data_IF_649014146531
#
_entry.id   IF_649014146531
#
_cell.length_a   1.000
_cell.length_b   1.000
_cell.length_c   1.000
_cell.angle_alpha   90.00
_cell.angle_beta   90.00
_cell.angle_gamma   90.00
#
_symmetry.space_group_name_H-M   'P 1'
#
loop_
_entity.id
_entity.type
_entity.pdbx_description
1 polymer ?
#
# COMPACT_ATOMS: atom_id res chain seq x y z
N UNK A 1 -28.52 92.96 10.89
CA UNK A 1 -27.29 92.30 9.27
C UNK A 1 -27.12 91.19 9.64
N UNK A 2 -27.26 90.14 9.76
CA UNK A 2 -26.49 88.63 9.87
C UNK A 2 -25.33 88.98 9.75
N UNK A 3 -24.52 88.07 10.40
CA UNK A 3 -23.62 86.43 9.95
C UNK A 3 -22.93 85.71 10.96
N UNK A 4 -23.20 85.17 11.38
CA UNK A 4 -23.16 84.00 12.16
C UNK A 4 -21.92 83.54 11.71
N UNK A 5 -20.74 82.77 12.83
CA UNK A 5 -19.35 82.14 12.49
C UNK A 5 -20.23 80.99 13.24
N UNK A 6 -20.65 80.36 11.48
CA UNK A 6 -20.47 78.91 11.24
C UNK A 6 -19.37 77.71 12.16
N UNK A 7 -19.82 77.68 12.87
CA UNK A 7 -19.89 76.02 13.35
C UNK A 7 -18.37 75.00 12.94
N UNK A 8 -17.85 74.79 14.04
CA UNK A 8 -17.54 73.07 13.64
C UNK A 8 -17.93 72.18 13.06
N UNK A 9 -17.44 70.98 12.40
CA UNK A 9 -17.50 69.78 12.21
C UNK A 9 -17.91 69.66 10.68
N UNK A 10 -17.04 68.92 9.89
CA UNK A 10 -17.13 67.47 9.16
C UNK A 10 -15.21 67.20 8.63
N UNK A 11 -14.94 66.90 9.50
CA UNK A 11 -13.61 66.16 9.21
C UNK A 11 -14.16 64.74 8.43
N UNK A 12 -14.75 64.43 7.42
CA UNK A 12 -15.02 62.86 7.15
C UNK A 12 -13.92 61.89 7.35
N UNK A 13 -14.43 61.25 8.61
CA UNK A 13 -13.49 59.94 8.82
C UNK A 13 -13.86 59.15 7.82
N UNK A 14 -12.76 59.21 6.31
CA UNK A 14 -12.70 58.64 5.47
C UNK A 14 -11.42 57.48 6.14
N UNK A 15 -11.86 56.18 6.99
CA UNK A 15 -11.09 55.25 7.25
C UNK A 15 -10.59 54.74 6.38
N UNK A 16 -9.19 55.13 5.81
CA UNK A 16 -8.71 54.41 4.86
C UNK A 16 -8.29 52.67 4.66
N UNK A 17 -8.90 52.54 4.22
CA UNK A 17 -9.25 50.73 3.42
C UNK A 17 -7.66 49.91 4.20
N UNK A 18 -6.37 50.99 4.28
CA UNK A 18 -4.59 50.86 4.29
C UNK A 18 -5.25 50.50 5.71
N UNK A 19 -5.58 51.60 6.79
CA UNK A 19 -5.50 51.07 8.30
C UNK A 19 -6.44 50.62 8.60
N UNK A 20 -7.60 50.17 8.17
CA UNK A 20 -8.25 48.88 8.69
C UNK A 20 -7.67 47.84 7.98
N UNK A 21 -6.83 47.06 7.12
CA UNK A 21 -6.43 46.33 6.85
C UNK A 21 -4.85 45.97 7.66
N UNK A 22 -4.16 47.01 7.58
CA UNK A 22 -3.14 47.08 8.93
C UNK A 22 -3.08 46.65 10.59
N UNK A 23 -4.36 47.46 10.51
CA UNK A 23 -5.29 46.71 11.98
C UNK A 23 -5.32 45.09 12.26
N UNK A 24 -5.71 44.36 11.00
CA UNK A 24 -6.48 43.27 10.78
C UNK A 24 -5.09 42.34 10.48
N UNK A 25 -4.09 42.88 9.98
CA UNK A 25 -3.08 42.11 8.96
C UNK A 25 -2.18 41.35 10.55
N UNK A 26 -1.72 41.31 11.36
CA UNK A 26 -1.27 40.43 12.69
C UNK A 26 -2.42 39.11 13.11
N UNK A 27 -3.33 39.31 12.72
CA UNK A 27 -4.26 38.44 12.96
C UNK A 27 -4.77 37.71 11.56
N UNK A 28 -4.61 38.22 10.62
CA UNK A 28 -4.70 37.62 9.02
C UNK A 28 -3.52 36.77 8.90
N UNK A 29 -2.48 37.35 8.99
CA UNK A 29 -1.23 36.37 8.80
C UNK A 29 -1.48 34.96 9.71
N UNK A 30 -1.88 34.40 10.47
CA UNK A 30 -2.00 33.52 10.72
C UNK A 30 -3.24 32.47 10.47
N UNK A 31 -4.10 32.89 10.57
CA UNK A 31 -5.32 32.73 9.09
C UNK A 31 -5.19 32.21 8.23
N UNK A 32 -4.44 33.01 7.40
CA UNK A 32 -3.63 32.92 5.89
C UNK A 32 -2.75 31.72 6.28
N UNK A 33 -1.69 31.47 6.95
CA UNK A 33 -1.15 30.81 6.76
C UNK A 33 -1.79 29.45 7.51
N UNK A 34 -2.73 29.27 8.21
CA UNK A 34 -3.05 27.71 8.69
C UNK A 34 -4.44 27.18 7.66
N UNK A 35 -4.62 28.48 6.69
CA UNK A 35 -5.73 28.04 5.34
C UNK A 35 -4.99 27.36 4.23
N UNK A 36 -3.47 27.87 4.19
CA UNK A 36 -2.80 27.32 3.14
C UNK A 36 -1.57 26.28 3.56
N UNK A 37 -1.65 25.97 4.62
CA UNK A 37 -1.14 24.91 5.09
C UNK A 37 -2.26 23.75 4.91
N UNK A 38 -3.60 24.01 5.80
CA UNK A 38 -4.66 22.92 4.94
C UNK A 38 -4.57 22.74 3.73
N UNK A 39 -4.58 23.49 2.81
CA UNK A 39 -4.91 23.63 1.17
C UNK A 39 -3.79 23.12 1.08
N UNK A 40 -2.38 23.07 1.02
CA UNK A 40 -1.33 22.17 1.26
C UNK A 40 -0.88 20.33 1.39
N UNK A 41 -1.51 20.58 2.49
CA UNK A 41 -1.77 19.46 3.00
C UNK A 41 -3.11 18.75 2.41
N UNK A 42 -4.13 19.13 1.76
CA UNK A 42 -4.90 18.20 1.07
C UNK A 42 -4.19 18.03 -0.54
N UNK A 43 -3.89 19.37 -1.16
CA UNK A 43 -2.60 18.85 -2.11
C UNK A 43 -2.21 17.98 -2.22
N UNK A 44 -0.97 17.50 -0.80
CA UNK A 44 0.26 16.69 -0.30
C UNK A 44 -1.00 15.35 -0.76
N UNK A 45 -1.65 15.25 -0.25
CA UNK A 45 -2.73 13.96 0.09
C UNK A 45 -3.00 13.77 -1.58
N UNK A 46 -3.66 14.19 -2.20
CA UNK A 46 -4.53 14.16 -3.12
C UNK A 46 -3.28 13.91 -4.47
N UNK A 47 -2.02 14.53 -4.57
CA UNK A 47 -0.71 14.16 -5.91
C UNK A 47 -0.05 12.81 -5.08
N UNK A 48 -0.27 12.47 -3.94
CA UNK A 48 0.48 11.29 -3.30
C UNK A 48 -0.74 10.12 -3.37
N UNK A 49 -2.07 10.25 -3.57
CA UNK A 49 -2.89 9.03 -4.37
C UNK A 49 -2.70 9.01 -5.45
N UNK A 50 -2.69 10.37 -5.82
CA UNK A 50 -2.42 10.31 -7.70
C UNK A 50 -1.41 9.75 -8.15
N UNK A 51 -0.47 9.72 -7.91
CA UNK A 51 1.14 9.38 -7.99
C UNK A 51 0.97 7.51 -7.36
N UNK A 52 0.13 6.70 -6.56
CA UNK A 52 -0.25 5.74 -6.05
C UNK A 52 -0.92 5.23 -6.96
N UNK A 53 -2.27 5.76 -7.73
CA UNK A 53 -3.16 5.37 -8.87
C UNK A 53 -2.40 5.45 -10.25
N UNK A 54 -1.36 6.17 -10.39
CA UNK A 54 -0.26 5.81 -11.47
C UNK A 54 0.15 4.80 -11.64
N UNK A 55 0.75 4.91 -10.73
CA UNK A 55 1.68 3.75 -10.54
C UNK A 55 1.30 2.22 -10.78
N UNK A 56 0.17 1.83 -10.09
CA UNK A 56 -1.03 0.76 -9.71
C UNK A 56 -1.52 0.67 -11.01
N UNK A 57 -1.41 1.37 -11.85
CA UNK A 57 -1.80 1.30 -13.28
C UNK A 57 -0.62 0.90 -14.83
N UNK A 58 0.54 1.62 -14.05
CA UNK A 58 1.97 1.02 -14.82
C UNK A 58 1.74 -0.17 -14.65
N UNK A 59 1.80 -0.68 -13.18
CA UNK A 59 1.81 -2.05 -12.89
C UNK A 59 1.07 -3.03 -13.75
N UNK A 60 -0.06 -2.47 -13.95
CA UNK A 60 -1.28 -3.46 -14.33
C UNK A 60 -0.96 -3.53 -15.86
N UNK A 61 -0.96 -2.56 -16.49
CA UNK A 61 -0.40 -2.03 -17.60
C UNK A 61 1.15 -2.85 -17.94
N UNK A 62 2.56 -3.13 -17.16
CA UNK A 62 3.26 -3.50 -17.74
C UNK A 62 2.94 -5.28 -17.45
N UNK A 63 1.97 -5.91 -16.51
CA UNK A 63 1.50 -7.16 -15.89
C UNK A 63 0.53 -7.61 -17.25
N UNK A 64 -0.25 -6.75 -17.90
CA UNK A 64 -0.65 -7.17 -19.59
C UNK A 64 0.07 -7.23 -20.55
N UNK A 65 0.40 -6.40 -20.73
CA UNK A 65 0.93 -6.09 -21.86
C UNK A 65 2.44 -6.27 -22.26
N UNK A 66 3.35 -6.77 -21.37
CA UNK A 66 4.83 -7.33 -20.97
C UNK A 66 5.47 -8.56 -22.12
N UNK A 67 6.00 -8.37 -23.21
CA UNK A 67 5.79 -9.85 -24.36
C UNK A 67 6.83 -10.73 -23.45
N UNK A 68 7.88 -10.56 -22.43
CA UNK A 68 8.89 -10.99 -21.46
C UNK A 68 7.99 -12.05 -20.22
N UNK A 69 7.39 -11.29 -19.48
CA UNK A 69 5.93 -11.61 -18.79
C UNK A 69 5.53 -12.77 -19.39
N UNK A 70 4.25 -12.13 -20.67
CA UNK A 70 3.68 -13.59 -20.73
C UNK A 70 4.51 -14.64 -21.33
N UNK A 71 5.40 -14.58 -22.32
CA UNK A 71 6.01 -15.70 -22.04
C UNK A 71 6.11 -16.66 -20.83
N UNK A 72 6.73 -16.26 -19.58
CA UNK A 72 6.67 -16.82 -19.12
C UNK A 72 5.69 -17.34 -17.96
N UNK A 73 4.67 -16.35 -18.32
CA UNK A 73 3.33 -17.33 -17.60
C UNK A 73 2.48 -18.03 -18.42
N UNK A 74 2.81 -18.29 -19.50
CA UNK A 74 2.42 -19.16 -20.46
C UNK A 74 3.12 -20.27 -20.42
N UNK A 75 4.64 -20.30 -19.99
CA UNK A 75 5.28 -21.25 -19.60
C UNK A 75 4.88 -22.18 -18.21
N UNK A 76 4.50 -20.99 -17.37
CA UNK A 76 3.79 -21.35 -16.18
C UNK A 76 2.48 -22.08 -16.55
N UNK A 77 1.80 -21.40 -17.14
CA UNK A 77 0.50 -22.16 -17.45
C UNK A 77 0.40 -23.58 -17.96
N UNK A 78 1.70 -23.62 -18.73
CA UNK A 78 1.82 -25.39 -18.95
C UNK A 78 2.20 -26.18 -18.07
N UNK A 79 3.19 -25.36 -17.24
CA UNK A 79 3.35 -26.30 -16.14
C UNK A 79 2.83 -26.64 -15.21
N UNK A 80 1.82 -25.82 -14.71
CA UNK A 80 0.81 -25.85 -13.93
C UNK A 80 -0.39 -27.22 -14.64
N UNK A 81 -0.97 -26.97 -16.11
CA UNK A 81 -0.87 -28.32 -16.83
C UNK A 81 -0.96 -29.79 -16.20
N UNK A 82 0.32 -29.56 -16.39
CA UNK A 82 1.14 -30.80 -16.01
C UNK A 82 1.33 -31.40 -14.79
N UNK A 83 1.36 -30.74 -13.70
CA UNK A 83 0.56 -30.37 -12.65
C UNK A 83 -0.32 -31.46 -12.72
N UNK A 84 -0.93 -30.82 -13.20
CA UNK A 84 -2.42 -31.46 -12.52
C UNK A 84 -2.58 -32.87 -13.12
N UNK A 85 -2.59 -32.99 -14.37
CA UNK A 85 -2.81 -34.17 -15.38
C UNK A 85 -1.92 -35.34 -15.37
N UNK A 86 -0.34 -34.74 -14.54
CA UNK A 86 0.58 -36.01 -14.27
C UNK A 86 0.77 -35.97 -13.03
N UNK A 87 0.54 -35.03 -12.30
CA UNK A 87 1.31 -35.09 -10.44
C UNK A 87 2.45 -34.58 -10.77
N UNK A 88 2.95 -33.88 -11.41
CA UNK A 88 4.32 -33.40 -11.69
C UNK A 88 4.80 -32.36 -10.02
N UNK A 89 5.85 -32.70 -9.40
CA UNK A 89 5.56 -32.10 -8.11
C UNK A 89 6.75 -31.17 -8.28
N UNK A 90 6.10 -29.42 -7.79
CA UNK A 90 6.77 -28.41 -8.27
C UNK A 90 7.75 -27.67 -7.43
N UNK A 91 7.82 -28.39 -6.08
CA UNK A 91 8.79 -28.00 -5.61
C UNK A 91 10.47 -28.69 -6.24
N UNK A 92 10.18 -29.43 -6.45
CA UNK A 92 11.67 -30.09 -7.56
C UNK A 92 11.87 -28.73 -8.29
N UNK A 93 11.43 -27.59 -8.67
CA UNK A 93 12.36 -27.02 -9.36
C UNK A 93 13.05 -25.71 -8.54
N UNK A 94 12.38 -25.48 -7.05
CA UNK A 94 13.38 -24.63 -6.26
C UNK A 94 14.99 -24.80 -6.16
N UNK A 95 15.55 -26.14 -6.67
CA UNK A 95 16.86 -26.30 -7.04
C UNK A 95 17.70 -25.96 -8.09
N UNK A 96 16.71 -25.68 -9.25
CA UNK A 96 17.07 -26.14 -10.71
C UNK A 96 17.29 -24.84 -11.53
N UNK A 97 16.71 -23.56 -10.73
CA UNK A 97 16.36 -22.16 -10.97
C UNK A 97 17.35 -21.59 -12.10
N UNK A 98 18.18 -21.77 -12.40
CA UNK A 98 19.15 -21.35 -13.54
C UNK A 98 19.37 -22.42 -14.90
N UNK A 99 18.98 -23.61 -14.72
CA UNK A 99 19.17 -24.47 -15.94
C UNK A 99 17.70 -25.12 -16.36
N UNK A 100 16.78 -24.33 -15.79
CA UNK A 100 15.21 -24.79 -16.02
C UNK A 100 14.57 -23.73 -16.23
N UNK A 101 14.08 -24.15 -18.10
CA UNK A 101 13.12 -23.24 -18.12
C UNK A 101 12.22 -22.70 -17.49
N UNK A 102 11.45 -23.82 -16.77
CA UNK A 102 9.92 -23.72 -15.51
C UNK A 102 10.91 -23.28 -14.26
N UNK A 103 11.82 -23.51 -14.25
CA UNK A 103 12.70 -22.67 -12.89
C UNK A 103 12.56 -21.15 -12.99
N UNK A 104 13.40 -20.66 -13.95
CA UNK A 104 13.52 -19.62 -14.66
C UNK A 104 12.07 -18.83 -14.93
N UNK A 105 11.09 -19.57 -15.36
CA UNK A 105 9.70 -18.73 -15.50
C UNK A 105 8.90 -18.63 -14.13
N UNK A 106 9.19 -19.41 -13.33
CA UNK A 106 8.46 -19.35 -11.67
C UNK A 106 9.31 -17.92 -11.27
N UNK A 107 10.63 -17.90 -11.19
CA UNK A 107 11.20 -16.68 -10.71
C UNK A 107 11.16 -16.08 -10.97
N UNK A 108 10.80 -15.66 -12.08
CA UNK A 108 10.45 -14.52 -12.93
C UNK A 108 8.69 -14.10 -12.65
N UNK A 109 7.90 -15.10 -12.74
CA UNK A 109 6.89 -14.22 -11.88
C UNK A 109 6.56 -14.36 -10.38
N UNK A 110 7.49 -15.17 -9.81
CA UNK A 110 7.29 -14.52 -8.21
C UNK A 110 8.30 -13.37 -7.98
N UNK A 111 9.63 -13.37 -8.92
CA UNK A 111 10.35 -11.52 -8.34
C UNK A 111 8.95 -10.33 -8.70
N UNK A 112 8.13 -10.62 -9.86
CA UNK A 112 7.32 -9.61 -10.32
C UNK A 112 6.31 -9.39 -9.25
N UNK A 113 5.54 -10.42 -8.31
CA UNK A 113 4.73 -10.62 -7.18
C UNK A 113 5.31 -9.90 -5.97
N UNK A 114 6.46 -10.00 -5.83
CA UNK A 114 7.62 -9.83 -4.62
C UNK A 114 7.70 -8.13 -4.90
N UNK A 115 7.92 -8.00 -5.84
CA UNK A 115 8.29 -6.34 -6.37
C UNK A 115 7.15 -5.61 -5.94
N UNK A 116 5.64 -6.23 -6.12
CA UNK A 116 4.82 -5.69 -6.27
C UNK A 116 4.00 -5.68 -4.61
N UNK A 117 4.34 -6.62 -4.35
CA UNK A 117 3.86 -6.98 -2.48
C UNK A 117 4.80 -6.01 -1.62
N UNK A 118 6.11 -5.48 -2.37
CA UNK A 118 7.25 -4.88 -1.27
C UNK A 118 6.63 -3.26 -1.45
N UNK A 119 6.38 -2.73 -3.12
CA UNK A 119 5.82 -2.02 -3.09
C UNK A 119 4.52 -1.31 -2.99
N UNK A 120 3.52 -2.16 -2.25
CA UNK A 120 2.37 -2.60 -1.80
C UNK A 120 2.30 -1.93 -0.26
N UNK A 121 3.42 -2.63 0.27
CA UNK A 121 3.92 -2.47 1.94
C UNK A 121 4.55 -1.09 2.01
N UNK A 122 5.51 -0.81 1.11
CA UNK A 122 5.81 0.96 1.10
C UNK A 122 4.87 1.79 0.25
N UNK A 123 4.03 1.75 0.33
CA UNK A 123 2.45 2.22 0.38
C UNK A 123 3.09 3.49 -1.12
N UNK A 124 3.63 2.55 -2.03
CA UNK A 124 3.70 2.82 -3.79
C UNK A 124 2.91 2.87 -3.94
N UNK A 125 2.07 2.09 -4.46
CA UNK A 125 0.98 1.01 -5.05
C UNK A 125 -0.58 0.78 -4.35
N UNK A 126 -1.58 1.59 -4.71
CA UNK A 126 -2.68 1.31 -4.36
C UNK A 126 -2.72 -0.13 -4.16
N UNK A 127 -3.35 -0.25 -3.34
CA UNK A 127 -3.23 -2.39 -2.71
C UNK A 127 -4.86 -2.74 -3.01
N UNK A 128 -5.89 -1.60 -2.58
CA UNK A 128 -7.52 -1.59 -2.84
C UNK A 128 -7.53 -1.86 -4.45
N UNK A 129 -6.79 -0.96 -5.50
CA UNK A 129 -7.35 -1.18 -6.68
C UNK A 129 -6.52 -2.61 -7.26
N UNK A 130 -5.17 -3.09 -6.48
CA UNK A 130 -4.35 -3.83 -7.03
C UNK A 130 -4.87 -4.91 -7.06
N UNK A 131 -5.83 -5.28 -5.28
CA UNK A 131 -6.41 -6.54 -5.25
C UNK A 131 -7.98 -6.64 -5.93
N UNK A 132 -7.99 -5.37 -6.70
CA UNK A 132 -9.50 -5.50 -7.45
C UNK A 132 -9.32 -6.47 -8.93
N UNK A 133 -8.29 -5.83 -9.23
CA UNK A 133 -7.65 -6.04 -10.85
C UNK A 133 -6.73 -7.54 -10.51
N UNK A 134 -6.20 -7.84 -9.32
CA UNK A 134 -5.17 -9.19 -9.55
C UNK A 134 -5.20 -10.15 -8.46
N UNK A 135 -6.15 -9.96 -7.31
CA UNK A 135 -6.45 -11.16 -6.14
C UNK A 135 -6.30 -12.47 -6.58
N UNK A 136 -7.26 -12.76 -8.25
CA UNK A 136 -7.38 -13.67 -8.14
C UNK A 136 -6.44 -14.72 -9.10
N UNK A 137 -5.36 -14.02 -9.72
CA UNK A 137 -4.63 -14.18 -10.12
C UNK A 137 -3.07 -14.74 -9.31
N UNK A 138 -3.14 -13.61 -8.61
CA UNK A 138 -2.23 -13.78 -7.95
C UNK A 138 -2.02 -14.99 -6.69
N UNK A 139 -3.54 -14.85 -6.11
CA UNK A 139 -3.91 -16.36 -5.08
C UNK A 139 -3.73 -17.33 -5.93
N UNK A 140 -4.08 -17.71 -6.65
CA UNK A 140 -3.38 -19.11 -7.65
C UNK A 140 -2.28 -19.19 -7.77
N UNK A 141 -1.43 -17.97 -8.42
CA UNK A 141 -0.12 -18.12 -7.99
C UNK A 141 0.32 -18.78 -7.01
N UNK A 142 0.57 -17.76 -6.14
CA UNK A 142 0.70 -18.36 -4.66
C UNK A 142 0.32 -19.49 -4.08
N UNK A 143 -1.09 -20.08 -4.40
CA UNK A 143 -1.32 -21.46 -4.08
C UNK A 143 -0.67 -22.29 -4.80
N UNK A 144 -0.63 -22.46 -6.01
CA UNK A 144 0.70 -23.18 -6.53
C UNK A 144 1.85 -23.46 -6.65
N UNK A 145 2.71 -22.54 -5.67
CA UNK A 145 4.13 -22.16 -5.55
C UNK A 145 4.75 -22.49 -4.28
N UNK A 146 3.12 -22.40 -3.28
CA UNK A 146 3.93 -22.02 -1.93
C UNK A 146 4.65 -22.91 -1.40
N UNK A 147 4.70 -24.30 -1.84
CA UNK A 147 5.75 -25.74 -1.82
C UNK A 147 7.16 -25.35 -2.63
N UNK A 148 7.27 -24.56 -3.71
CA UNK A 148 8.39 -24.38 -4.76
C UNK A 148 9.00 -23.24 -3.55
N UNK A 149 8.09 -21.93 -3.15
CA UNK A 149 8.50 -21.20 -1.98
C UNK A 149 9.27 -21.49 -0.68
N UNK A 150 8.57 -22.44 -0.40
CA UNK A 150 9.14 -22.78 0.94
C UNK A 150 9.98 -24.23 1.04
N UNK A 151 10.36 -24.97 -0.20
CA UNK A 151 12.01 -25.24 -0.43
C UNK A 151 12.58 -24.30 -0.48
N UNK A 152 12.86 -23.40 -1.26
CA UNK A 152 13.53 -22.45 -1.71
C UNK A 152 13.91 -21.71 -0.34
N UNK A 153 12.91 -21.41 0.58
CA UNK A 153 13.70 -20.47 1.57
C UNK A 153 14.57 -21.93 2.52
N UNK A 154 14.83 -23.12 2.11
CA UNK A 154 15.39 -24.20 3.08
C UNK A 154 16.54 -23.98 2.41
N UNK A 155 16.89 -23.51 1.11
CA UNK A 155 18.37 -23.43 0.75
C UNK A 155 19.27 -22.08 1.24
N UNK A 156 20.66 -22.54 1.49
CA UNK A 156 21.86 -21.11 2.14
C UNK A 156 21.17 -20.20 1.20
N UNK A 157 21.27 -19.42 2.15
CA UNK A 157 21.29 -17.70 1.75
C UNK A 157 19.61 -17.14 1.36
N UNK A 158 18.49 -18.20 1.14
CA UNK A 158 17.46 -17.64 1.26
C UNK A 158 15.99 -17.88 1.95
N UNK A 159 16.89 -17.53 3.01
CA UNK A 159 15.19 -17.97 4.02
C UNK A 159 14.20 -16.84 3.81
N UNK A 160 14.50 -15.50 3.09
CA UNK A 160 13.89 -14.50 2.78
C UNK A 160 12.99 -14.37 1.47
N UNK A 161 13.53 -15.43 0.91
CA UNK A 161 12.75 -15.56 -0.89
C UNK A 161 11.40 -15.40 -0.67
N UNK A 162 10.89 -15.02 -1.42
CA UNK A 162 9.30 -13.96 -1.50
C UNK A 162 8.56 -13.98 -0.41
N UNK A 163 9.33 -13.36 0.87
CA UNK A 163 8.95 -12.78 1.56
C UNK A 163 7.67 -11.66 1.90
N UNK A 164 7.73 -10.77 0.45
CA UNK A 164 6.65 -9.70 0.29
C UNK A 164 5.27 -10.45 -0.01
N UNK A 165 5.64 -11.29 -0.92
CA UNK A 165 4.42 -12.31 -1.80
C UNK A 165 3.71 -12.71 -1.03
N UNK A 166 4.53 -13.89 -0.04
CA UNK A 166 3.72 -14.43 0.93
C UNK A 166 2.85 -13.32 1.68
N UNK A 167 3.77 -12.47 2.33
CA UNK A 167 2.41 -11.14 3.12
C UNK A 167 1.86 -10.65 2.32
N UNK A 168 2.01 -10.67 0.98
CA UNK A 168 1.02 -10.15 0.55
C UNK A 168 -0.38 -10.81 0.07
N UNK A 169 -0.03 -12.35 -0.28
CA UNK A 169 -0.88 -13.31 -0.41
C UNK A 169 -1.62 -13.68 0.42
N UNK A 170 -1.17 -13.93 2.15
CA UNK A 170 -2.08 -13.84 3.13
C UNK A 170 -2.91 -12.74 3.64
N UNK A 171 -2.34 -11.77 3.22
CA UNK A 171 -3.31 -10.54 3.54
C UNK A 171 -4.70 -10.63 2.25
N UNK A 172 -4.16 -11.01 1.32
CA UNK A 172 -5.43 -11.25 -0.04
C UNK A 172 -6.13 -12.52 1.26
N UNK A 173 -5.89 -13.47 1.07
CA UNK A 173 -7.24 -14.10 1.53
C UNK A 173 -7.78 -13.76 2.98
N UNK A 174 -6.97 -13.50 3.77
CA UNK A 174 -7.85 -12.60 4.60
C UNK A 174 -8.97 -11.96 4.11
N UNK A 175 -8.63 -10.90 3.57
CA UNK A 175 -9.30 -10.16 2.85
C UNK A 175 -10.86 -10.45 2.30
N UNK A 176 -10.54 -11.74 1.22
CA UNK A 176 -11.68 -12.71 1.04
C UNK A 176 -12.37 -13.43 1.58
N UNK A 177 -11.80 -13.74 3.04
CA UNK A 177 -12.54 -14.67 4.00
C UNK A 177 -13.43 -13.74 4.71
N UNK A 178 -13.07 -12.24 4.75
CA UNK A 178 -13.48 -11.02 5.26
C UNK A 178 -15.23 -10.85 4.86
N UNK A 179 -14.98 -10.74 3.47
CA UNK A 179 -15.67 -10.48 2.59
C UNK A 179 -17.19 -11.64 1.89
N UNK A 180 -16.30 -12.98 2.07
CA UNK A 180 -17.27 -14.02 2.00
C UNK A 180 -17.80 -14.58 2.70
N UNK A 181 -17.49 -13.87 4.12
CA UNK A 181 -18.09 -13.95 5.34
C UNK A 181 -18.42 -15.35 5.96
N UNK A 182 -17.54 -16.22 5.88
CA UNK A 182 -16.66 -17.69 6.12
C UNK A 182 -16.48 -17.82 7.27
N UNK A 183 -17.19 -18.45 8.15
CA UNK A 183 -16.81 -18.94 9.47
C UNK A 183 -16.06 -19.71 9.73
N UNK A 184 -14.86 -19.84 9.74
CA UNK A 184 -13.67 -20.45 10.05
C UNK A 184 -12.53 -20.17 10.73
N UNK A 185 -12.70 -19.67 12.27
CA UNK A 185 -12.41 -19.33 12.83
C UNK A 185 -10.48 -19.69 12.96
N UNK A 186 -10.43 -21.43 12.70
CA UNK A 186 -8.61 -21.72 12.85
C UNK A 186 -8.32 -21.00 11.15
N UNK A 187 -8.52 -21.17 9.85
CA UNK A 187 -8.40 -20.92 9.09
C UNK A 187 -7.80 -19.22 9.13
N UNK A 188 -8.50 -18.44 9.98
CA UNK A 188 -8.36 -17.53 9.90
C UNK A 188 -7.36 -16.63 10.44
N UNK A 189 -7.14 -17.49 11.71
CA UNK A 189 -6.08 -16.97 12.61
C UNK A 189 -4.74 -17.50 12.45
N UNK A 190 -4.66 -18.93 11.18
CA UNK A 190 -2.92 -19.14 10.57
C UNK A 190 -3.19 -18.27 9.60
N UNK A 191 -4.30 -17.20 9.19
CA UNK A 191 -3.60 -16.71 7.52
C UNK A 191 -3.63 -15.20 8.68
N UNK A 192 -3.83 -14.79 9.68
CA UNK A 192 -3.47 -13.64 10.39
C UNK A 192 -1.91 -13.78 10.98
N UNK A 193 -1.30 -15.52 11.69
CA UNK A 193 -0.50 -15.50 11.87
C UNK A 193 0.71 -15.21 10.95
N UNK A 194 0.50 -15.55 10.00
CA UNK A 194 1.09 -15.97 8.66
C UNK A 194 1.38 -14.17 8.09
N UNK A 195 0.20 -13.55 8.03
CA UNK A 195 0.26 -12.21 7.64
C UNK A 195 1.18 -11.05 9.02
N UNK A 196 0.81 -11.69 9.76
CA UNK A 196 1.85 -10.79 10.85
C UNK A 196 3.04 -11.06 11.20
N UNK A 197 3.19 -12.28 11.24
CA UNK A 197 4.92 -12.89 11.68
C UNK A 197 5.77 -12.40 10.83
N UNK A 198 5.60 -11.83 9.65
CA UNK A 198 7.01 -11.47 9.07
C UNK A 198 7.03 -9.97 9.10
N UNK A 199 6.40 -9.44 10.69
CA UNK A 199 7.23 -8.13 11.16
C UNK A 199 6.85 -7.91 12.95
N UNK A 200 5.96 -8.91 13.20
CA UNK A 200 5.55 -8.56 14.43
C UNK A 200 6.25 -9.53 15.49
N UNK A 201 7.40 -8.91 16.06
CA UNK A 201 7.53 -9.95 17.10
C UNK A 201 6.86 -9.33 18.39
N UNK A 202 5.49 -9.36 18.27
CA UNK A 202 4.67 -9.76 19.86
C UNK A 202 4.04 -10.99 20.22
N UNK A 203 4.74 -11.20 21.54
CA UNK A 203 4.89 -12.30 22.21
C UNK A 203 3.63 -12.82 23.07
N UNK A 204 2.55 -12.14 22.45
CA UNK A 204 1.11 -12.49 23.56
C UNK A 204 -0.10 -12.26 22.39
N UNK A 205 -0.08 -13.52 21.47
CA UNK A 205 -1.33 -13.86 20.90
C UNK A 205 -1.99 -15.18 20.91
N UNK A 206 -2.81 -15.29 22.27
CA UNK A 206 -3.65 -16.27 22.12
C UNK A 206 -5.03 -15.46 22.27
N UNK A 207 -5.74 -15.58 21.45
CA UNK A 207 -7.17 -14.93 21.65
C UNK A 207 -8.14 -15.88 20.08
N UNK A 208 -9.14 -16.49 21.19
CA UNK A 208 -10.04 -16.94 20.89
C UNK A 208 -10.59 -15.28 20.13
N UNK A 209 -10.81 -15.26 18.73
CA UNK A 209 -11.05 -14.37 17.76
C UNK A 209 -12.60 -14.15 16.91
N UNK A 210 -13.42 -13.46 17.03
CA UNK A 210 -14.56 -12.75 16.69
C UNK A 210 -14.51 -12.52 14.88
N UNK A 211 -15.15 -12.22 14.68
CA UNK A 211 -14.91 -11.28 12.77
C UNK A 211 -14.82 -9.82 13.48
N UNK A 212 -15.39 -9.22 14.44
CA UNK A 212 -15.41 -8.11 14.89
C UNK A 212 -14.09 -7.62 14.88
N UNK A 213 -13.38 -8.46 15.55
CA UNK A 213 -11.76 -8.85 15.88
C UNK A 213 -11.01 -8.45 14.77
N UNK A 214 -11.18 -9.67 14.21
CA UNK A 214 -10.95 -9.47 12.75
C UNK A 214 -10.67 -8.44 11.48
N UNK A 215 -11.69 -7.66 11.41
CA UNK A 215 -12.02 -6.77 10.71
C UNK A 215 -11.03 -5.63 11.44
N UNK A 216 -10.97 -5.40 12.32
CA UNK A 216 -10.09 -4.60 13.36
C UNK A 216 -8.66 -5.06 13.48
N UNK A 217 -7.84 -5.93 13.70
CA UNK A 217 -6.85 -6.52 13.22
C UNK A 217 -6.60 -6.39 11.70
N UNK A 218 -6.93 -6.66 10.76
CA UNK A 218 -6.90 -6.21 9.20
C UNK A 218 -6.50 -4.15 9.16
N UNK A 219 -7.78 -3.83 9.94
CA UNK A 219 -7.65 -2.49 10.20
C UNK A 219 -6.63 -1.88 10.46
N UNK A 220 -6.46 -2.38 11.72
CA UNK A 220 -4.59 -1.86 12.23
C UNK A 220 -3.98 -2.39 12.37
N UNK A 221 -3.36 -3.40 10.91
CA UNK A 221 -2.40 -4.21 9.58
C UNK A 221 -2.28 -2.44 8.71
N UNK A 222 -3.51 -2.03 8.15
CA UNK A 222 -3.77 -1.27 7.34
C UNK A 222 -3.54 -0.25 7.71
N UNK A 223 -3.74 0.35 9.17
CA UNK A 223 -3.14 1.65 9.94
C UNK A 223 -2.22 2.04 10.19
N UNK A 224 -1.07 0.29 10.55
CA UNK A 224 0.15 0.67 10.88
C UNK A 224 1.02 1.12 10.01
N UNK A 225 0.89 0.55 8.63
CA UNK A 225 1.77 0.34 7.52
C UNK A 225 1.63 1.96 7.43
N UNK A 226 -0.06 3.04 7.06
CA UNK A 226 -0.34 4.07 6.84
C UNK A 226 0.71 5.33 7.53
N UNK A 227 0.49 4.76 8.91
CA UNK A 227 1.64 5.71 10.26
C UNK A 227 3.15 5.52 9.71
N UNK A 228 4.00 4.36 8.59
CA UNK A 228 5.22 4.51 8.41
C UNK A 228 5.25 5.40 7.39
N UNK A 229 4.63 5.15 6.37
CA UNK A 229 4.53 6.69 5.37
C UNK A 229 4.50 7.79 5.68
N UNK A 230 3.62 8.41 6.20
CA UNK A 230 3.93 9.48 7.05
C UNK A 230 4.50 9.84 7.68
N UNK A 231 5.45 9.47 8.82
CA UNK A 231 6.73 9.63 9.47
C UNK A 231 7.68 9.30 8.54
N UNK A 232 7.96 8.41 7.91
CA UNK A 232 9.35 8.35 6.52
C UNK A 232 9.08 9.66 5.84
N UNK A 233 8.14 9.96 5.54
CA UNK A 233 7.68 11.15 4.41
C UNK A 233 8.16 12.95 5.72
N UNK A 234 7.44 12.76 6.80
CA UNK A 234 8.32 13.70 7.62
C UNK A 234 9.45 14.06 7.73
N UNK A 235 9.94 12.75 8.01
CA UNK A 235 11.51 12.62 8.68
C UNK A 235 12.37 13.19 7.48
N UNK A 236 12.18 12.33 6.64
CA UNK A 236 12.31 13.25 4.40
C UNK A 236 12.99 14.64 4.58
N UNK A 237 11.05 15.07 4.82
CA UNK A 237 11.28 16.71 4.41
C UNK A 237 12.32 17.35 5.67
N UNK A 238 12.55 16.66 6.68
CA UNK A 238 13.08 17.16 8.03
C UNK A 238 14.84 17.21 7.77
N UNK A 239 15.14 15.99 6.82
CA UNK A 239 16.73 15.82 6.31
C UNK A 239 16.63 16.50 5.36
N UNK A 240 15.60 17.06 4.49
CA UNK A 240 16.41 18.52 3.25
C UNK A 240 16.48 19.62 3.85
N UNK A 241 15.82 20.27 5.33
CA UNK A 241 16.05 21.60 5.97
C UNK A 241 17.39 21.53 6.66
N UNK A 242 17.88 20.97 6.76
CA UNK A 242 18.98 20.47 7.81
C UNK A 242 20.31 19.43 7.03
#
# INVERSE_FOLDING_TARGET
>A
MDLIVLTTQSLSSHISSSEWFLKNLPAATPVIAFSAAIIAYCGYRRQRRLHQEKLSYDFEHFYQNDKELKAHRDNLNTLFKKHRRENMDLTVFAGLDSENDYGKSIMFVLNNWEKCAHAIKEELLDEEYLYNVFHIVALRAYSLLEGYIDQRRKLPGNSDAYLNFRWLAERWKLKRLIESETKNSKTIENLVIKASDLHFKNKDLGFNCEIGDLKKMHLTLTYHNKKKGLFRWIKYQLRQRF
#
